data_IF_354307499815
#
_entry.id   IF_354307499815
#
_cell.length_a   1.000
_cell.length_b   1.000
_cell.length_c   1.000
_cell.angle_alpha   90.00
_cell.angle_beta   90.00
_cell.angle_gamma   90.00
#
_symmetry.space_group_name_H-M   'P 1'
#
loop_
_entity.id
_entity.type
_entity.pdbx_description
1 polymer ?
#
# COMPACT_ATOMS: atom_id res chain seq x y z
N UNK A 1 4.58 13.14 -6.47
CA UNK A 1 6.18 13.84 -6.82
C UNK A 1 6.10 13.34 -7.79
N UNK A 2 6.95 14.14 -8.98
CA UNK A 2 7.27 14.31 -9.97
C UNK A 2 8.12 12.94 -10.74
N UNK A 3 7.36 11.99 -11.96
CA UNK A 3 8.21 11.24 -12.30
C UNK A 3 8.14 9.75 -11.53
N UNK A 4 7.19 9.22 -10.70
CA UNK A 4 6.77 8.14 -9.67
C UNK A 4 5.94 7.35 -10.64
N UNK A 5 5.46 7.66 -11.93
CA UNK A 5 4.59 6.86 -13.01
C UNK A 5 4.81 6.57 -13.61
N UNK A 6 6.24 6.78 -13.89
CA UNK A 6 7.50 6.39 -15.44
C UNK A 6 8.34 5.21 -14.34
N UNK A 7 8.46 5.46 -12.81
CA UNK A 7 9.43 4.30 -12.13
C UNK A 7 8.84 3.28 -11.81
N UNK A 8 7.58 3.21 -11.28
CA UNK A 8 6.82 2.16 -11.12
C UNK A 8 6.09 1.67 -12.89
N UNK A 9 5.61 2.27 -13.80
CA UNK A 9 6.00 1.55 -15.13
C UNK A 9 7.21 0.96 -15.07
N UNK A 10 8.06 0.81 -15.13
CA UNK A 10 9.53 0.49 -15.33
C UNK A 10 9.76 -0.89 -14.29
N UNK A 11 9.05 -0.44 -12.97
CA UNK A 11 9.65 -1.83 -12.34
C UNK A 11 8.51 -2.85 -12.33
N UNK A 12 7.12 -2.64 -12.93
CA UNK A 12 6.11 -3.64 -13.41
C UNK A 12 6.91 -4.16 -14.56
N UNK A 13 7.47 -3.24 -15.61
CA UNK A 13 7.86 -3.90 -16.86
C UNK A 13 8.87 -5.15 -16.29
N UNK A 14 9.72 -4.71 -15.33
CA UNK A 14 10.91 -5.63 -15.35
C UNK A 14 10.37 -7.13 -14.06
N UNK A 15 8.88 -7.38 -14.46
CA UNK A 15 8.47 -8.60 -14.28
C UNK A 15 8.08 -8.40 -12.38
N UNK A 16 8.08 -7.17 -11.89
CA UNK A 16 7.32 -7.09 -10.13
C UNK A 16 6.42 -6.54 -10.18
N UNK A 17 5.61 -7.01 -8.99
CA UNK A 17 4.37 -7.01 -8.76
C UNK A 17 4.23 -5.60 -7.70
N UNK A 18 3.39 -4.71 -8.02
CA UNK A 18 3.29 -3.27 -6.83
C UNK A 18 1.93 -3.50 -5.88
N UNK A 19 2.08 -3.08 -5.12
CA UNK A 19 1.06 -3.28 -3.91
C UNK A 19 1.22 -1.78 -3.15
N UNK A 20 -0.01 -1.29 -3.40
CA UNK A 20 0.18 0.21 -2.76
C UNK A 20 -0.55 -0.19 -0.94
N UNK A 21 -0.06 0.62 -0.37
CA UNK A 21 -0.36 0.31 1.33
C UNK A 21 -0.89 1.77 1.88
N UNK A 22 -1.89 2.30 2.61
CA UNK A 22 -2.48 3.12 2.77
C UNK A 22 -3.06 3.22 4.10
N UNK A 23 -2.72 4.55 5.29
CA UNK A 23 -3.45 4.30 6.55
C UNK A 23 -4.98 4.76 6.34
N UNK A 24 -5.24 5.07 5.25
CA UNK A 24 -6.75 5.80 4.93
C UNK A 24 -7.73 3.98 5.59
N UNK A 25 -8.75 4.24 5.50
CA UNK A 25 -9.74 3.25 6.33
C UNK A 25 -10.19 2.62 5.50
N UNK A 26 -10.80 1.64 5.23
CA UNK A 26 -11.36 0.58 4.37
C UNK A 26 -12.81 1.17 3.93
N UNK A 27 -13.40 1.77 4.77
CA UNK A 27 -14.43 2.70 4.25
C UNK A 27 -14.31 3.90 3.00
N UNK A 28 -13.21 4.18 3.29
CA UNK A 28 -12.37 4.97 1.67
C UNK A 28 -11.43 4.07 0.61
N UNK A 29 -11.94 2.82 0.47
CA UNK A 29 -11.29 1.96 -0.39
C UNK A 29 -11.39 2.57 -1.74
N UNK A 30 -12.83 2.95 -2.17
CA UNK A 30 -12.89 3.13 -3.32
C UNK A 30 -12.47 4.48 -4.09
N UNK A 31 -12.42 5.61 -3.21
CA UNK A 31 -11.87 6.52 -3.06
C UNK A 31 -10.28 6.33 -3.45
N UNK A 32 -9.93 6.07 -2.62
CA UNK A 32 -8.10 5.81 -2.42
C UNK A 32 -8.08 4.96 -3.89
N UNK A 33 -8.24 3.80 -4.43
CA UNK A 33 -8.12 2.98 -5.67
C UNK A 33 -8.49 3.61 -6.85
N UNK A 34 -9.62 4.59 -6.72
CA UNK A 34 -9.98 5.82 -8.18
C UNK A 34 -8.69 6.82 -7.65
N UNK A 35 -8.28 7.47 -6.43
CA UNK A 35 -7.12 8.30 -7.20
C UNK A 35 -5.51 7.58 -7.30
N UNK A 36 -5.41 6.27 -7.21
CA UNK A 36 -4.35 5.68 -7.79
C UNK A 36 -4.12 5.66 -9.07
N UNK A 37 -5.42 4.68 -9.37
CA UNK A 37 -5.29 4.32 -10.65
C UNK A 37 -5.82 5.60 -11.29
N UNK A 38 -5.97 7.02 -11.10
CA UNK A 38 -5.97 8.26 -11.53
C UNK A 38 -5.03 8.82 -11.81
N UNK A 39 -3.93 8.72 -11.57
CA UNK A 39 -2.65 9.10 -11.64
C UNK A 39 -2.27 8.98 -13.08
N UNK A 40 -1.82 10.15 -13.45
CA UNK A 40 -1.31 10.29 -14.89
C UNK A 40 -0.20 10.96 -15.03
N UNK A 41 1.10 11.10 -15.29
CA UNK A 41 2.11 11.78 -15.68
C UNK A 41 3.08 11.52 -16.82
N UNK A 42 3.04 12.24 -17.63
CA UNK A 42 3.85 12.70 -19.35
C UNK A 42 3.52 11.14 -20.21
N UNK A 43 2.20 10.90 -20.03
CA UNK A 43 1.04 9.44 -20.21
C UNK A 43 1.59 8.47 -19.62
N UNK A 44 2.38 8.22 -18.51
CA UNK A 44 2.67 6.83 -17.81
C UNK A 44 1.55 6.96 -17.08
N UNK A 45 0.56 5.81 -16.69
CA UNK A 45 0.04 5.14 -15.35
C UNK A 45 0.26 4.64 -14.28
N UNK A 46 0.25 4.84 -13.33
CA UNK A 46 0.47 4.00 -12.03
C UNK A 46 -0.25 2.43 -12.59
N UNK A 47 0.92 1.61 -12.56
CA UNK A 47 0.56 -0.02 -12.35
C UNK A 47 -0.88 -0.75 -11.36
N UNK A 48 -1.30 -1.61 -12.17
CA UNK A 48 -2.75 -1.87 -11.33
C UNK A 48 -1.60 -3.24 -10.30
N UNK A 49 -2.53 -2.76 -8.82
CA UNK A 49 -2.34 -3.78 -7.67
C UNK A 49 -2.69 -3.96 -6.70
N UNK A 50 -2.72 -4.56 -6.26
CA UNK A 50 -3.76 -4.35 -4.78
C UNK A 50 -3.37 -3.24 -3.39
N UNK A 51 -4.64 -2.59 -2.90
CA UNK A 51 -4.49 -1.78 -1.75
C UNK A 51 -4.70 -2.25 -0.51
N UNK A 52 -3.78 -2.37 0.26
CA UNK A 52 -4.17 -3.00 1.37
C UNK A 52 -4.36 -1.60 2.40
N UNK A 53 -5.68 -1.51 2.78
CA UNK A 53 -5.98 -0.33 3.74
C UNK A 53 -5.90 -0.57 5.39
N UNK A 54 -6.06 0.50 5.93
CA UNK A 54 -6.46 -0.02 7.44
C UNK A 54 -7.84 -0.16 7.94
N UNK A 55 -8.35 -1.27 8.91
CA UNK A 55 -9.36 -1.45 9.44
C UNK A 55 -9.99 -0.44 9.89
N UNK A 56 -11.25 0.19 9.37
CA UNK A 56 -11.77 1.12 10.36
C UNK A 56 -12.00 1.09 11.80
N UNK A 57 -12.14 -0.17 12.27
CA UNK A 57 -12.27 -0.12 13.58
C UNK A 57 -11.66 -0.79 14.69
N UNK A 58 -10.63 -1.93 14.14
CA UNK A 58 -9.73 -1.95 14.88
C UNK A 58 -8.38 -1.11 14.47
N UNK A 59 -8.22 0.06 13.73
CA UNK A 59 -7.06 1.10 13.44
C UNK A 59 -8.04 2.11 14.82
N UNK A 60 -8.83 2.11 15.17
CA UNK A 60 -9.18 3.54 16.58
C UNK A 60 -8.70 3.17 17.46
N UNK A 61 -8.79 1.58 18.18
CA UNK A 61 -8.09 0.66 19.52
C UNK A 61 -6.56 0.76 18.96
N UNK A 62 -6.30 0.79 17.99
CA UNK A 62 -5.07 0.53 17.28
C UNK A 62 -4.08 1.70 17.62
N UNK A 63 -4.73 3.09 17.05
CA UNK A 63 -4.54 4.69 16.65
C UNK A 63 -4.57 5.22 18.36
N UNK A 64 -5.34 4.30 19.28
CA UNK A 64 -4.71 5.18 20.47
C UNK A 64 -3.75 4.17 21.45
N UNK A 65 -3.25 3.31 20.77
CA UNK A 65 -1.86 2.42 21.60
C UNK A 65 -1.35 3.45 20.35
N UNK A 66 -0.91 3.74 19.20
CA UNK A 66 -0.12 4.14 18.35
C UNK A 66 0.25 5.63 19.06
N UNK A 67 -0.95 6.38 19.27
CA UNK A 67 -1.02 7.64 19.71
C UNK A 67 0.74 7.65 20.74
N UNK A 68 0.99 6.10 21.45
CA UNK A 68 2.29 6.05 22.34
C UNK A 68 3.65 6.43 21.64
N UNK A 69 2.94 6.75 20.11
CA UNK A 69 4.22 7.77 19.77
C UNK A 69 5.55 6.97 18.07
N UNK A 70 4.89 5.47 17.49
CA UNK A 70 5.44 4.63 16.28
C UNK A 70 4.35 4.53 15.16
N UNK A 71 3.87 5.46 14.39
CA UNK A 71 2.72 5.14 13.47
C UNK A 71 3.67 3.67 12.39
N UNK A 72 5.03 3.69 12.32
CA UNK A 72 6.02 2.51 11.42
C UNK A 72 6.01 1.41 12.12
N UNK A 73 5.45 1.24 13.14
CA UNK A 73 5.24 -0.27 13.77
C UNK A 73 3.73 -0.72 12.99
N UNK A 74 3.11 -0.28 12.68
CA UNK A 74 2.08 -0.72 11.70
C UNK A 74 2.37 -1.39 10.46
N UNK A 75 2.63 -0.70 10.08
CA UNK A 75 3.12 -0.79 8.73
C UNK A 75 4.46 -1.85 8.21
N UNK A 76 4.99 -1.95 9.40
CA UNK A 76 6.16 -3.33 9.87
C UNK A 76 4.90 -4.22 9.82
N UNK A 77 4.28 -4.76 10.90
CA UNK A 77 3.34 -5.74 10.97
C UNK A 77 2.69 -5.90 9.54
N UNK A 78 1.71 -4.94 8.83
CA UNK A 78 1.42 -5.20 7.70
C UNK A 78 2.22 -5.73 6.92
N UNK A 79 3.52 -5.42 6.75
CA UNK A 79 4.59 -6.41 6.08
C UNK A 79 5.06 -7.37 6.07
N UNK A 80 5.19 -7.46 7.36
CA UNK A 80 5.47 -8.69 8.00
C UNK A 80 4.52 -9.86 8.01
N UNK A 81 3.12 -9.92 8.23
CA UNK A 81 1.67 -10.46 8.31
C UNK A 81 1.81 -10.65 6.43
N UNK A 82 1.98 -10.07 5.58
CA UNK A 82 2.01 -10.09 4.42
C UNK A 82 3.06 -10.91 3.50
N UNK A 83 4.50 -11.04 4.54
CA UNK A 83 5.48 -11.92 3.68
C UNK A 83 5.29 -13.12 4.21
N UNK A 84 4.39 -13.36 5.45
CA UNK A 84 4.43 -14.77 6.13
C UNK A 84 3.39 -15.79 5.90
N UNK A 85 2.59 -15.06 4.05
CA UNK A 85 1.75 -15.53 3.75
C UNK A 85 2.48 -16.46 2.49
N UNK A 86 3.38 -16.12 1.93
CA UNK A 86 4.10 -16.66 1.44
C UNK A 86 5.01 -17.67 1.60
N UNK A 87 5.33 -18.34 3.06
CA UNK A 87 5.44 -19.39 3.60
C UNK A 87 7.25 -19.01 3.69
N UNK A 88 8.02 -19.95 4.65
CA UNK A 88 9.97 -20.03 4.51
C UNK A 88 9.93 -19.55 2.71
N UNK A 89 11.07 -18.97 2.67
CA UNK A 89 11.41 -19.02 1.59
C UNK A 89 11.65 -20.46 0.93
N UNK A 90 11.29 -20.40 0.02
CA UNK A 90 11.10 -21.86 -0.94
C UNK A 90 12.29 -21.18 -2.14
N UNK A 91 13.47 -21.01 -1.53
CA UNK A 91 15.15 -21.36 -2.18
C UNK A 91 15.36 -22.40 -2.79
#
# INVERSE_FOLDING_TARGET
HTGIARLYSDIAQNGYNIMYLTSRSVGQADTTRAYVYGVVQDGYKLPHGPTILSPDRTMAALRREIYLRKPHVFKMATLRDIRNLYGEDKT
#
